data_IF_487011801696
#
_entry.id   IF_487011801696
#
_cell.length_a   1.000
_cell.length_b   1.000
_cell.length_c   1.000
_cell.angle_alpha   90.00
_cell.angle_beta   90.00
_cell.angle_gamma   90.00
#
_symmetry.space_group_name_H-M   'P 1'
#
loop_
_entity.id
_entity.type
_entity.pdbx_description
1 polymer ?
#
# COMPACT_ATOMS: atom_id res chain seq x y z
N UNK A 1 0.35 10.46 8.87
CA UNK A 1 1.07 9.64 8.36
C UNK A 1 0.90 8.11 9.55
N UNK A 2 0.64 7.40 9.28
CA UNK A 2 0.11 6.15 10.38
C UNK A 2 1.36 5.80 10.51
N UNK A 3 1.59 5.45 12.21
CA UNK A 3 2.92 4.86 12.91
C UNK A 3 2.55 3.68 12.69
N UNK A 4 4.35 2.63 12.88
CA UNK A 4 4.28 1.64 12.54
C UNK A 4 3.79 0.43 13.39
N UNK A 5 3.16 0.93 14.50
CA UNK A 5 2.82 -0.14 15.15
C UNK A 5 0.83 -0.27 14.95
N UNK A 6 0.32 0.43 14.03
CA UNK A 6 -0.97 0.59 13.51
C UNK A 6 -1.37 -0.26 12.54
N UNK A 7 0.09 -0.16 11.74
CA UNK A 7 0.04 -1.07 10.39
C UNK A 7 0.23 -2.33 10.24
N UNK A 8 0.83 -2.63 11.49
CA UNK A 8 1.27 -4.16 11.57
C UNK A 8 -0.13 -4.98 12.06
N UNK A 9 -1.37 -4.16 12.42
CA UNK A 9 -2.46 -5.01 12.80
C UNK A 9 -3.37 -5.34 11.25
N UNK A 10 -2.27 -4.76 10.13
CA UNK A 10 -2.79 -5.22 9.12
C UNK A 10 -2.12 -6.48 8.22
N UNK A 11 -1.20 -6.58 9.25
CA UNK A 11 -0.16 -7.62 8.65
C UNK A 11 0.49 -7.11 7.47
N UNK A 12 0.48 -5.57 7.37
CA UNK A 12 1.40 -4.62 6.26
C UNK A 12 3.01 -5.31 6.63
N UNK A 13 3.14 -5.60 4.75
CA UNK A 13 4.97 -6.00 4.71
C UNK A 13 5.45 -4.31 4.65
N UNK A 14 6.01 -3.85 5.56
CA UNK A 14 6.95 -2.67 5.32
C UNK A 14 8.10 -3.02 4.79
N UNK A 15 8.40 -2.17 3.31
CA UNK A 15 9.04 -2.75 2.86
C UNK A 15 10.13 -0.81 3.16
N UNK A 16 11.63 -1.75 2.76
CA UNK A 16 12.75 -0.67 3.25
C UNK A 16 13.41 -0.47 1.75
N UNK A 17 14.09 1.09 1.65
CA UNK A 17 14.57 1.46 0.40
C UNK A 17 15.30 2.47 0.41
N UNK A 18 16.30 2.64 -0.39
CA UNK A 18 17.15 4.17 -0.30
C UNK A 18 16.34 4.67 -1.59
N UNK A 19 15.36 4.09 -2.48
CA UNK A 19 14.78 4.68 -3.57
C UNK A 19 13.17 3.78 -3.58
N UNK A 20 12.41 5.19 -3.37
CA UNK A 20 10.53 5.18 -3.49
C UNK A 20 10.14 4.26 -4.39
N UNK A 21 11.27 4.94 -5.51
CA UNK A 21 10.42 3.99 -7.20
C UNK A 21 10.61 2.95 -7.46
N UNK A 22 11.84 2.11 -6.48
CA UNK A 22 12.68 1.00 -6.90
C UNK A 22 11.43 0.12 -5.62
N UNK A 23 10.82 0.59 -4.69
CA UNK A 23 9.87 0.03 -3.85
C UNK A 23 8.85 -0.22 -4.20
N UNK A 24 8.12 0.64 -5.03
CA UNK A 24 6.99 0.81 -5.84
C UNK A 24 6.68 -0.24 -7.15
N UNK A 25 8.05 -0.14 -7.93
CA UNK A 25 7.87 -1.08 -9.04
C UNK A 25 7.87 -2.85 -8.49
N UNK A 26 8.71 -3.15 -7.48
CA UNK A 26 8.44 -4.27 -7.12
C UNK A 26 7.60 -4.84 -6.23
N UNK A 27 6.42 -3.50 -5.80
CA UNK A 27 4.88 -3.56 -5.56
C UNK A 27 4.24 -3.87 -7.06
N UNK A 28 4.21 -3.24 -7.74
CA UNK A 28 3.71 -2.94 -9.29
C UNK A 28 3.65 -4.53 -9.61
N UNK A 29 5.14 -5.24 -10.07
CA UNK A 29 5.37 -6.04 -10.55
C UNK A 29 5.01 -7.36 -9.76
N UNK A 30 4.80 -6.84 -8.17
CA UNK A 30 4.27 -8.23 -7.58
C UNK A 30 2.65 -8.57 -8.04
N UNK A 31 1.90 -7.42 -8.27
CA UNK A 31 0.63 -7.01 -8.51
C UNK A 31 -0.01 -8.01 -10.09
N UNK A 32 1.16 -7.57 -10.43
CA UNK A 32 1.24 -8.02 -12.04
C UNK A 32 0.56 -6.58 -13.23
N UNK A 33 -0.04 -5.66 -12.48
CA UNK A 33 -1.15 -4.66 -13.34
C UNK A 33 -1.28 -3.07 -12.48
N UNK A 34 -1.41 -2.09 -12.44
CA UNK A 34 -1.07 -1.06 -11.71
C UNK A 34 -2.74 -0.51 -11.21
N UNK A 35 -3.40 -1.17 -11.81
CA UNK A 35 -5.31 -0.80 -11.49
C UNK A 35 -5.87 -1.34 -10.05
N UNK A 36 -4.65 -2.71 -9.88
CA UNK A 36 -4.63 -3.90 -8.73
C UNK A 36 -3.96 -2.54 -7.43
N UNK A 37 -3.28 -1.52 -7.72
CA UNK A 37 -2.90 -0.87 -6.80
C UNK A 37 -3.81 0.21 -6.16
N UNK A 38 -4.25 0.25 -5.02
CA UNK A 38 -4.42 1.15 -4.14
C UNK A 38 -3.43 1.87 -3.30
N UNK A 39 -3.54 3.56 -3.55
CA UNK A 39 -1.97 3.97 -2.57
C UNK A 39 -2.41 5.50 -2.55
N UNK A 40 -1.75 5.69 -1.14
CA UNK A 40 -1.64 6.80 -0.79
C UNK A 40 -1.67 7.91 -2.27
N UNK A 41 -2.23 9.58 -2.24
CA UNK A 41 -2.08 10.40 -3.37
C UNK A 41 -0.63 10.98 -2.62
N UNK A 42 -0.17 11.15 -1.72
CA UNK A 42 1.31 11.47 -2.21
C UNK A 42 2.47 10.44 -2.77
N UNK A 43 2.11 9.38 -3.55
CA UNK A 43 2.67 8.66 -4.25
C UNK A 43 1.90 8.96 -5.60
N UNK A 44 1.26 9.42 -5.91
CA UNK A 44 0.43 9.64 -7.13
C UNK A 44 1.46 9.96 -8.40
N UNK A 45 2.91 11.05 -8.19
CA UNK A 45 3.07 11.20 -9.39
C UNK A 45 4.40 10.14 -9.35
N UNK A 46 5.16 10.09 -8.66
CA UNK A 46 5.79 8.61 -8.55
C UNK A 46 4.90 7.32 -9.48
N UNK A 47 3.86 6.94 -9.01
CA UNK A 47 3.31 5.73 -9.33
C UNK A 47 2.86 6.36 -11.13
N UNK A 48 2.48 7.41 -11.15
CA UNK A 48 1.91 7.73 -12.79
C UNK A 48 3.45 7.79 -13.30
N UNK A 49 4.36 8.04 -13.35
CA UNK A 49 6.06 7.54 -13.40
C UNK A 49 6.38 6.23 -13.67
N UNK A 50 5.76 5.27 -13.39
CA UNK A 50 5.71 3.82 -13.05
C UNK A 50 4.60 3.36 -13.74
N UNK A 51 3.69 3.41 -14.05
CA UNK A 51 2.33 2.84 -14.62
C UNK A 51 2.22 3.67 -15.90
N UNK A 52 3.21 3.82 -16.64
CA UNK A 52 3.14 4.43 -17.66
C UNK A 52 2.18 3.97 -19.18
N UNK A 53 1.83 2.62 -19.16
CA UNK A 53 1.07 2.19 -20.27
C UNK A 53 0.09 0.91 -19.64
N UNK A 54 -0.48 1.06 -18.26
CA UNK A 54 -1.45 0.39 -17.56
C UNK A 54 -2.29 1.54 -17.43
N UNK A 55 -3.68 0.55 -16.84
CA UNK A 55 -4.79 0.98 -15.94
C UNK A 55 -3.74 1.50 -14.82
N UNK A 56 -4.44 3.16 -14.99
CA UNK A 56 -3.96 3.73 -13.31
C UNK A 56 -4.18 2.86 -12.13
N UNK A 57 -2.82 3.23 -10.91
CA UNK A 57 -3.26 2.87 -9.56
C UNK A 57 -4.94 3.79 -9.18
N UNK A 58 -5.44 3.45 -8.36
CA UNK A 58 -6.47 3.60 -7.68
C UNK A 58 -6.02 4.73 -6.27
N UNK A 59 -5.86 6.24 -6.14
CA UNK A 59 -5.11 7.28 -5.48
C UNK A 59 -6.01 7.62 -4.40
N UNK A 60 -6.09 7.28 -2.83
CA UNK A 60 -7.26 7.78 -1.78
C UNK A 60 -6.44 7.94 -0.86
N UNK A 61 -6.32 8.94 -0.21
CA UNK A 61 -5.97 9.93 0.87
C UNK A 61 -6.30 9.08 2.29
N UNK A 62 -4.78 8.19 3.02
CA UNK A 62 -5.38 7.45 3.91
C UNK A 62 -4.93 8.08 5.75
N UNK A 63 -6.10 8.75 6.06
CA UNK A 63 -5.55 9.73 6.96
C UNK A 63 -5.94 8.50 8.67
N UNK A 64 -6.40 7.85 8.85
CA UNK A 64 -6.55 6.79 9.51
C UNK A 64 -6.51 5.71 9.19
N UNK A 65 -6.86 4.68 10.35
CA UNK A 65 -6.84 3.06 10.05
C UNK A 65 -8.56 2.43 9.53
N UNK A 66 -9.11 3.18 10.26
CA UNK A 66 -10.66 2.73 9.58
C UNK A 66 -11.00 2.85 7.59
N UNK A 67 -10.16 3.52 7.73
CA UNK A 67 -10.41 3.83 5.70
C UNK A 67 -9.27 2.70 5.42
N UNK A 68 -8.31 2.54 5.71
CA UNK A 68 -7.51 0.76 5.57
C UNK A 68 -8.45 -0.15 5.95
N UNK A 69 -8.98 -0.12 7.14
CA UNK A 69 -9.85 -1.45 6.98
C UNK A 69 -11.47 -1.59 5.99
N UNK A 70 -12.01 -0.43 5.81
CA UNK A 70 -12.78 -0.24 5.04
C UNK A 70 -12.57 -0.42 3.48
N UNK A 71 -11.07 0.13 3.03
CA UNK A 71 -10.77 -0.44 1.59
C UNK A 71 -10.56 -1.68 1.68
N UNK A 72 -9.98 -2.88 2.64
CA UNK A 72 -9.79 -4.09 2.88
C UNK A 72 -10.77 -5.17 2.70
N UNK A 73 -11.79 -4.76 3.58
CA UNK A 73 -13.43 -4.98 3.72
C UNK A 73 -14.18 -4.55 2.06
N UNK A 74 -14.04 -4.05 1.08
CA UNK A 74 -15.03 -3.33 -0.12
C UNK A 74 -14.14 -3.93 -1.00
N UNK A 75 -12.98 -4.15 -1.24
CA UNK A 75 -12.14 -4.74 -2.59
C UNK A 75 -12.37 -5.84 -2.73
N UNK A 76 -11.97 -6.38 -3.77
CA UNK A 76 -11.62 -7.79 -4.34
C UNK A 76 -10.17 -8.20 -4.17
N UNK A 77 -10.12 -9.29 -3.69
CA UNK A 77 -9.50 -10.20 -3.31
C UNK A 77 -7.83 -10.30 -4.81
N UNK A 78 -7.12 -9.94 -4.15
CA UNK A 78 -5.74 -9.39 -5.51
C UNK A 78 -5.18 -7.98 -5.67
N UNK A 79 -5.73 -7.12 -5.21
CA UNK A 79 -5.74 -6.14 -4.74
C UNK A 79 -4.63 -5.31 -3.81
N UNK A 80 -3.89 -4.40 -3.57
CA UNK A 80 -3.05 -4.48 -2.94
C UNK A 80 -2.78 -2.77 -2.28
N UNK A 81 -2.61 -2.49 -0.97
CA UNK A 81 -2.90 -0.99 -0.34
C UNK A 81 -1.25 -0.47 -0.65
N UNK A 82 -1.40 0.42 -0.22
CA UNK A 82 0.18 1.25 -0.43
C UNK A 82 0.00 2.43 0.02
N UNK A 83 1.36 3.08 1.07
CA UNK A 83 1.06 4.43 1.64
C UNK A 83 2.93 4.07 2.33
N UNK A 84 3.09 5.29 2.77
CA UNK A 84 4.31 5.99 3.22
C UNK A 84 3.81 5.65 4.86
N UNK A 85 5.29 5.01 5.37
CA UNK A 85 5.27 5.02 6.78
C UNK A 85 6.63 5.70 7.28
N UNK A 86 6.72 5.49 8.55
CA UNK A 86 8.03 5.66 9.37
C UNK A 86 9.33 5.25 9.01
N UNK A 87 10.50 5.57 8.47
CA UNK A 87 11.74 4.75 8.61
C UNK A 87 12.17 5.17 9.76
N UNK A 88 12.85 4.22 10.54
CA UNK A 88 13.32 4.12 11.74
C UNK A 88 14.98 5.09 11.23
N UNK A 89 15.20 5.17 10.16
CA UNK A 89 16.70 5.48 9.48
C UNK A 89 16.14 7.28 8.64
N UNK A 90 16.97 8.03 8.74
CA UNK A 90 16.45 9.63 7.73
C UNK A 90 17.00 9.10 6.30
N UNK A 91 18.14 8.12 6.32
CA UNK A 91 18.47 7.74 4.77
C UNK A 91 17.74 6.33 4.25
N UNK A 92 16.73 5.91 4.81
CA UNK A 92 16.14 4.74 4.09
C UNK A 92 13.96 5.61 3.93
N UNK A 93 14.32 4.73 2.89
CA UNK A 93 12.54 5.17 3.08
C UNK A 93 11.90 3.89 3.17
N UNK A 94 10.57 3.98 3.59
CA UNK A 94 9.84 3.22 4.00
C UNK A 94 8.13 2.94 3.45
N UNK A 95 7.27 1.79 2.81
CA UNK A 95 6.46 2.13 2.40
C UNK A 95 5.55 0.34 2.92
N UNK A 96 4.71 0.75 3.37
CA UNK A 96 3.28 -0.39 4.03
C UNK A 96 3.25 -1.02 2.50
N UNK A 97 2.78 -2.20 2.27
CA UNK A 97 2.13 -2.78 1.50
C UNK A 97 0.85 -3.76 2.27
N UNK A 98 -0.22 -3.74 1.89
CA UNK A 98 -0.90 -4.59 2.47
C UNK A 98 -1.82 -5.16 1.27
N UNK A 99 -1.41 -6.67 0.90
CA UNK A 99 -2.40 -7.22 0.19
C UNK A 99 -3.84 -7.90 0.41
N UNK A 100 -4.56 -7.50 -0.24
CA UNK A 100 -5.88 -7.74 -0.17
C UNK A 100 -6.28 -9.55 -0.30
N UNK A 101 -6.79 -10.07 0.53
CA UNK A 101 -6.33 -11.66 0.71
C UNK A 101 -7.16 -11.85 1.48
N UNK A 102 -7.78 -13.47 1.73
CA UNK A 102 -9.05 -14.01 1.99
C UNK A 102 -8.00 -13.22 3.72
N UNK A 103 -7.21 -13.72 3.97
CA UNK A 103 -6.63 -13.96 5.46
C UNK A 103 -6.71 -12.52 6.34
N UNK A 104 -6.47 -11.21 5.44
CA UNK A 104 -6.45 -10.11 6.00
C UNK A 104 -7.99 -9.53 6.03
N UNK A 105 -9.04 -10.09 5.48
CA UNK A 105 -10.11 -9.85 5.27
C UNK A 105 -10.88 -10.10 6.42
N UNK A 106 -10.54 -11.51 6.75
CA UNK A 106 -10.44 -12.30 8.15
C UNK A 106 -10.94 -11.98 9.36
N UNK A 107 -9.16 -11.23 9.48
CA UNK A 107 -8.56 -10.39 10.69
C UNK A 107 -9.37 -9.54 10.77
N UNK A 108 -10.26 -8.58 9.77
CA UNK A 108 -11.03 -7.52 10.05
C UNK A 108 -12.40 -7.71 10.45
N UNK A 109 -12.81 -8.83 9.79
CA UNK A 109 -14.08 -9.58 10.00
C UNK A 109 -14.47 -9.46 11.46
N UNK A 110 -13.21 -10.21 12.43
CA UNK A 110 -13.09 -11.14 13.82
C UNK A 110 -13.73 -10.01 14.23
N UNK A 111 -13.51 -8.78 14.60
CA UNK A 111 -13.33 -7.42 15.62
C UNK A 111 -14.79 -7.10 15.47
#
# INVERSE_FOLDING_TARGET
MLDDKDVVKFQAYILYGKNVDNILRRIVNYLGNCNKIIADIELSDILKGICVESELPHFMEFRDYKMVEEVINNEVIGKGIVFRVTSPRSDIHAIAFIPINSFNKSVILKR
#
